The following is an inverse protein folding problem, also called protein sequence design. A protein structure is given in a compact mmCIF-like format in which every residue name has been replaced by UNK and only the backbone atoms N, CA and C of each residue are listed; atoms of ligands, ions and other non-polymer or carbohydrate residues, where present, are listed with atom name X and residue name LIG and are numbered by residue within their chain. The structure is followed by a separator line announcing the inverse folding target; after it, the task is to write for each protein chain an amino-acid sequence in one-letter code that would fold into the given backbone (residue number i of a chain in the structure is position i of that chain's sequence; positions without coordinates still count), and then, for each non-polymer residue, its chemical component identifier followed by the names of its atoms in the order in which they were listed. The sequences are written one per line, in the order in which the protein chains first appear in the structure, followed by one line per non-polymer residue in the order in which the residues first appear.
data_IF_927849537588
#
_entry.id   IF_927849537588
#
_cell.length_a   1.000
_cell.length_b   1.000
_cell.length_c   1.000
_cell.angle_alpha   90.00
_cell.angle_beta   90.00
_cell.angle_gamma   90.00
#
_symmetry.space_group_name_H-M   'P 1'
#
loop_
_entity.id
_entity.type
_entity.pdbx_description
1 polymer ?
#
# COMPACT_ATOMS: atom_id res chain seq x y z
N UNK A 1 14.34 -4.56 -14.87
CA UNK A 1 14.24 -3.90 -13.52
C UNK A 1 13.02 -4.57 -13.13
N UNK A 2 13.09 -4.81 -11.55
CA UNK A 2 12.49 -5.34 -10.50
C UNK A 2 11.20 -4.67 -10.68
N UNK A 3 10.17 -5.12 -10.52
CA UNK A 3 8.60 -4.26 -10.06
C UNK A 3 8.66 -3.66 -8.87
N UNK A 4 8.39 -2.57 -8.38
CA UNK A 4 8.31 -1.76 -7.10
C UNK A 4 7.42 -2.01 -6.28
N UNK A 5 6.60 -2.53 -5.40
CA UNK A 5 5.45 -2.38 -4.93
C UNK A 5 5.47 -1.86 -3.69
N UNK A 6 4.25 -1.00 -3.32
CA UNK A 6 4.25 -0.11 -2.03
C UNK A 6 3.27 -0.70 -1.47
N UNK A 7 2.87 -1.33 -0.32
CA UNK A 7 1.89 -2.09 0.57
C UNK A 7 1.61 -1.15 1.63
N UNK A 8 0.00 -0.61 1.19
CA UNK A 8 -0.24 0.73 2.23
C UNK A 8 -1.39 0.06 3.80
N UNK A 9 -0.60 0.35 4.39
CA UNK A 9 -1.34 0.15 5.69
C UNK A 9 -1.62 0.75 7.18
N UNK A 10 -2.23 0.86 8.22
CA UNK A 10 -2.23 1.47 9.43
C UNK A 10 -1.16 0.89 10.32
N UNK A 11 -0.75 1.83 11.65
CA UNK A 11 0.03 1.35 12.26
C UNK A 11 0.56 0.08 12.95
N UNK A 12 -1.15 -0.30 13.79
CA UNK A 12 -0.74 -1.59 13.55
C UNK A 12 -0.45 -2.72 13.11
N UNK A 13 -0.47 -2.95 12.05
CA UNK A 13 -0.03 -3.87 11.05
C UNK A 13 0.56 -3.30 10.29
N UNK A 14 1.90 -2.34 10.79
CA UNK A 14 3.21 -2.13 9.97
C UNK A 14 4.56 -2.92 10.17
N UNK A 15 4.32 -3.01 11.53
CA UNK A 15 5.45 -4.38 12.58
C UNK A 15 5.24 -5.60 11.49
N UNK A 16 3.88 -6.26 11.66
CA UNK A 16 3.72 -7.45 10.93
C UNK A 16 4.12 -7.51 10.21
N UNK A 17 3.31 -6.77 8.76
CA UNK A 17 3.69 -6.75 7.54
C UNK A 17 5.24 -6.59 7.14
N UNK A 18 5.89 -5.55 8.10
CA UNK A 18 7.65 -5.97 7.56
C UNK A 18 8.23 -7.11 7.81
N UNK A 19 8.01 -7.83 8.86
CA UNK A 19 8.44 -9.19 9.35
C UNK A 19 8.09 -9.97 7.99
N UNK A 20 6.72 -10.23 7.57
CA UNK A 20 6.34 -10.55 6.54
C UNK A 20 7.10 -10.98 5.28
N UNK A 21 6.96 -9.79 4.94
CA UNK A 21 7.86 -8.81 3.36
C UNK A 21 9.33 -9.49 3.67
N UNK A 22 9.57 -9.37 4.82
CA UNK A 22 11.67 -9.76 4.90
C UNK A 22 11.85 -11.24 5.18
N UNK A 23 10.62 -11.85 5.69
CA UNK A 23 10.89 -13.25 6.16
C UNK A 23 11.03 -13.72 4.52
N UNK A 24 10.06 -13.03 3.28
CA UNK A 24 10.01 -14.05 1.84
C UNK A 24 11.40 -14.34 1.21
N UNK A 25 12.65 -13.19 1.98
CA UNK A 25 13.68 -13.47 1.36
C UNK A 25 13.88 -12.75 -0.17
N UNK A 26 14.61 -12.94 -1.03
CA UNK A 26 15.09 -12.67 -2.10
C UNK A 26 13.87 -12.35 -3.13
N UNK A 27 12.90 -11.45 -3.24
CA UNK A 27 11.64 -11.17 -3.85
C UNK A 27 12.39 -10.67 -5.42
N UNK A 28 11.18 -11.21 -6.00
CA UNK A 28 11.60 -10.72 -7.53
C UNK A 28 11.37 -9.09 -7.97
N UNK A 29 10.54 -8.65 -6.83
CA UNK A 29 10.11 -7.52 -6.79
C UNK A 29 10.89 -6.75 -5.70
N UNK A 30 10.98 -5.27 -5.73
CA UNK A 30 11.22 -4.43 -5.00
C UNK A 30 10.40 -4.02 -4.05
N UNK A 31 9.84 -3.61 -2.65
CA UNK A 31 8.59 -3.38 -2.04
C UNK A 31 9.11 -2.35 -0.83
N UNK A 32 8.06 -1.75 -0.92
CA UNK A 32 8.43 -0.60 0.79
C UNK A 32 6.74 -0.76 1.26
N UNK A 33 7.11 -0.62 2.32
CA UNK A 33 5.48 -0.42 3.38
C UNK A 33 5.54 1.20 3.34
N UNK A 34 4.26 2.37 3.20
CA UNK A 34 3.98 3.41 3.75
C UNK A 34 2.51 3.13 5.02
N UNK A 35 2.78 3.31 6.03
CA UNK A 35 1.88 3.75 7.03
C UNK A 35 1.09 4.96 6.83
N UNK A 36 0.13 4.82 6.37
CA UNK A 36 -0.93 6.69 5.99
C UNK A 36 -1.26 7.30 7.50
N UNK A 37 -0.77 7.05 8.65
CA UNK A 37 -0.90 7.35 9.49
C UNK A 37 -2.66 7.33 10.23
N UNK A 38 -3.05 5.71 10.19
CA UNK A 38 -4.64 6.08 10.92
C UNK A 38 -3.81 4.22 12.34
N UNK A 39 -5.04 4.01 12.99
CA UNK A 39 -4.39 3.52 14.40
C UNK A 39 -4.62 2.13 13.02
N UNK A 40 -5.60 1.90 12.55
CA UNK A 40 -6.19 0.73 11.76
C UNK A 40 -6.47 0.95 9.89
N UNK A 41 -6.15 -0.23 9.31
CA UNK A 41 -6.53 -0.26 8.20
C UNK A 41 -7.75 0.15 7.47
N UNK A 42 -8.91 -0.31 8.69
CA UNK A 42 -10.17 -0.40 8.67
C UNK A 42 -10.83 1.17 8.67
N UNK A 43 -10.12 2.07 9.40
CA UNK A 43 -10.10 3.82 9.04
C UNK A 43 -9.83 4.29 7.98
N UNK A 44 -8.90 3.40 6.82
CA UNK A 44 -8.39 4.09 5.48
C UNK A 44 -9.57 4.60 4.53
N UNK A 45 -9.61 5.70 4.59
CA UNK A 45 -10.85 6.66 3.72
C UNK A 45 -9.72 6.73 2.32
N UNK A 46 -10.06 6.89 1.09
CA UNK A 46 -9.76 7.55 -0.10
C UNK A 46 -9.44 8.95 0.38
N UNK A 47 -10.01 9.74 0.68
CA UNK A 47 -9.68 11.31 1.07
C UNK A 47 -8.33 10.91 2.00
N UNK A 48 -8.18 10.24 2.99
CA UNK A 48 -6.79 9.87 3.71
C UNK A 48 -5.91 9.49 2.81
N UNK A 49 -5.97 9.10 2.32
CA UNK A 49 -5.02 7.97 1.11
C UNK A 49 -4.44 9.55 0.41
N UNK A 50 -5.56 10.01 -0.17
CA UNK A 50 -5.10 11.00 -0.92
C UNK A 50 -4.29 12.58 -0.35
N UNK A 51 -4.65 12.37 0.79
CA UNK A 51 -4.01 13.39 1.20
C UNK A 51 -2.76 13.53 2.38
N UNK A 52 -2.70 12.39 2.33
CA UNK A 52 -1.07 12.03 2.63
C UNK A 52 -0.57 10.68 2.19
N UNK A 53 -0.80 10.15 1.54
CA UNK A 53 0.16 9.45 0.77
C UNK A 53 0.63 10.18 -0.66
N UNK A 54 2.16 9.87 -0.32
CA UNK A 54 3.28 10.23 -1.13
C UNK A 54 4.19 9.33 -2.02
N UNK A 55 4.07 8.72 -2.77
CA UNK A 55 4.74 8.17 -3.45
C UNK A 55 6.03 8.34 -3.92
N UNK A 56 6.80 7.54 -3.98
CA UNK A 56 8.52 7.75 -4.42
C UNK A 56 8.41 6.96 -6.00
N UNK A 57 9.18 8.13 -7.07
CA UNK A 57 9.43 8.00 -8.21
C UNK A 57 9.38 6.33 -8.30
N UNK A 58 9.18 5.65 -9.55
CA UNK A 58 9.45 4.24 -9.77
C UNK A 58 8.43 3.38 -9.41
N UNK A 59 7.38 3.83 -8.49
CA UNK A 59 6.64 3.00 -8.28
C UNK A 59 5.60 2.30 -9.32
N UNK A 60 5.73 1.09 -9.08
CA UNK A 60 4.91 0.15 -10.42
C UNK A 60 3.19 0.38 -9.29
N UNK A 61 3.22 -0.22 -8.53
CA UNK A 61 1.59 -0.64 -8.13
C UNK A 61 1.82 -0.46 -6.44
N UNK A 62 0.66 -0.25 -6.52
CA UNK A 62 -0.03 -0.11 -4.86
C UNK A 62 -0.91 -0.91 -4.23
N UNK A 63 -0.54 -1.77 -3.62
CA UNK A 63 -1.42 -2.63 -2.41
C UNK A 63 -2.14 -2.29 -1.42
N UNK A 64 -3.11 -2.16 -1.55
CA UNK A 64 -4.13 -1.79 -0.50
C UNK A 64 -4.87 -2.83 0.40
N UNK A 65 -4.37 -2.72 2.16
CA UNK A 65 -5.54 -3.88 2.40
C UNK A 65 -6.70 -4.09 2.12
N UNK A 66 -6.54 -5.90 2.28
CA UNK A 66 -7.67 -6.67 1.75
C UNK A 66 -9.39 -6.26 2.04
N UNK A 67 -9.55 -5.76 3.39
CA UNK A 67 -10.44 -4.87 3.85
C UNK A 67 -10.72 -3.59 3.20
N UNK A 68 -10.42 -3.04 2.54
CA UNK A 68 -10.08 -1.38 1.79
C UNK A 68 -11.77 -1.34 0.90
N UNK A 69 -12.63 -0.72 1.13
CA UNK A 69 -13.74 -0.25 0.67
C UNK A 69 -14.05 0.49 -0.50
N UNK A 70 -13.11 1.92 -0.48
CA UNK A 70 -13.00 2.89 -1.01
C UNK A 70 -12.81 2.40 -2.92
N UNK A 71 -12.90 3.67 -3.78
CA UNK A 71 -12.63 3.17 -4.89
C UNK A 71 -10.88 3.65 -5.40
N UNK A 72 -11.03 1.97 -5.93
CA UNK A 72 -9.74 1.67 -6.24
C UNK A 72 -9.06 2.53 -7.37
N UNK A 73 -10.00 2.54 -8.64
CA UNK A 73 -10.09 2.92 -10.32
C UNK A 73 -9.78 4.61 -9.38
N UNK A 74 -10.68 5.41 -8.71
CA UNK A 74 -10.58 6.48 -8.37
C UNK A 74 -9.19 6.74 -7.87
N UNK A 75 -8.61 5.90 -7.12
CA UNK A 75 -7.27 6.31 -6.41
C UNK A 75 -5.96 5.93 -7.88
N UNK A 76 -6.59 4.89 -8.69
CA UNK A 76 -5.22 4.78 -9.28
C UNK A 76 -5.39 5.60 -10.17
N UNK A 77 -6.35 6.57 -11.18
CA UNK A 77 -6.47 7.68 -11.49
C UNK A 77 -5.50 9.05 -11.20
N UNK A 78 -5.86 8.84 -9.86
CA UNK A 78 -5.27 10.10 -9.07
C UNK A 78 -4.02 10.10 -9.10
N UNK A 79 -3.87 8.84 -8.31
CA UNK A 79 -1.88 8.90 -8.51
C UNK A 79 -1.64 8.39 -9.62
N UNK A 80 -2.26 8.04 -10.82
CA UNK A 80 -1.18 7.71 -12.27
C UNK A 80 -0.78 6.26 -11.90
N UNK A 81 -1.18 5.32 -10.98
CA UNK A 81 -0.14 4.07 -10.50
C UNK A 81 -1.13 3.23 -10.47
N UNK A 82 -1.41 1.94 -10.58
CA UNK A 82 -2.41 0.77 -10.11
C UNK A 82 -2.44 0.51 -8.96
N UNK A 83 -3.75 0.65 -8.36
CA UNK A 83 -3.88 0.43 -7.16
C UNK A 83 -4.58 -0.81 -7.20
N UNK A 84 -3.99 -2.01 -6.15
CA UNK A 84 -5.20 -2.93 -5.91
C UNK A 84 -4.85 -3.27 -4.38
N UNK A 85 -6.16 -4.41 -4.70
CA UNK A 85 -6.70 -4.96 -2.82
C UNK A 85 -5.76 -6.19 -3.05
N UNK A 86 -5.34 -6.37 -1.76
CA UNK A 86 -4.78 -6.80 -1.13
C UNK A 86 -5.58 -8.07 -0.64
N UNK A 87 -4.39 -9.25 -0.49
CA UNK A 87 -5.35 -10.54 0.72
C UNK A 87 -6.37 -10.04 1.85
N UNK A 88 -7.11 -10.28 2.62
CA UNK A 88 -7.76 -10.73 3.56
C UNK A 88 -6.71 -10.76 5.08
#
# INVERSE_FOLDING_TARGET
MAERLVFLTGHLAKVRLERLLAGLGETEFAWEIIDIGVKVAALMSEDIIKRRLTLTGGTDRVILPGRYRGDIEHLSNHFGVPFVRGPD
#
